data_IF_430298048307
#
_entry.id   IF_430298048307
#
_cell.length_a   1.000
_cell.length_b   1.000
_cell.length_c   1.000
_cell.angle_alpha   90.00
_cell.angle_beta   90.00
_cell.angle_gamma   90.00
#
_symmetry.space_group_name_H-M   'P 1'
#
loop_
_entity.id
_entity.type
_entity.pdbx_description
1 polymer ?
#
# COMPACT_ATOMS: atom_id res chain seq x y z
N UNK A 1 -47.09 9.36 -19.24
CA UNK A 1 -46.71 8.96 -17.43
C UNK A 1 -47.24 7.74 -17.57
N UNK A 2 -46.33 6.96 -17.49
CA UNK A 2 -46.80 5.56 -17.12
C UNK A 2 -47.12 5.38 -15.05
N UNK A 3 -47.74 5.75 -15.16
CA UNK A 3 -47.79 5.13 -13.20
C UNK A 3 -47.22 3.97 -13.25
N UNK A 4 -45.36 4.13 -11.96
CA UNK A 4 -45.17 2.87 -11.85
C UNK A 4 -45.42 2.12 -10.19
N UNK A 5 -46.24 0.91 -11.05
CA UNK A 5 -47.37 0.17 -10.13
C UNK A 5 -46.34 0.04 -9.13
N UNK A 6 -47.05 0.46 -7.99
CA UNK A 6 -46.26 -0.12 -6.41
C UNK A 6 -46.38 -1.67 -6.27
N UNK A 7 -45.26 -2.43 -6.28
CA UNK A 7 -45.34 -3.29 -5.77
C UNK A 7 -45.49 -4.27 -4.51
N UNK A 8 -46.59 -4.71 -4.10
CA UNK A 8 -46.22 -5.12 -2.64
C UNK A 8 -45.60 -6.71 -2.24
N UNK A 9 -44.94 -6.56 -1.44
CA UNK A 9 -44.35 -7.69 -1.01
C UNK A 9 -45.70 -9.08 -0.28
N UNK A 10 -45.29 -10.34 -0.74
CA UNK A 10 -46.12 -11.16 -0.12
C UNK A 10 -45.99 -12.01 0.61
N UNK A 11 -44.78 -11.47 1.37
CA UNK A 11 -44.24 -12.00 2.95
C UNK A 11 -45.10 -10.58 3.92
N UNK A 12 -45.27 -9.67 3.77
CA UNK A 12 -46.17 -8.76 4.22
C UNK A 12 -47.18 -7.61 3.10
N UNK A 13 -47.87 -7.91 3.02
CA UNK A 13 -48.85 -6.64 2.09
C UNK A 13 -48.92 -4.97 2.41
N UNK A 14 -49.11 -5.06 3.70
CA UNK A 14 -48.39 -3.79 4.35
C UNK A 14 -47.28 -2.69 3.63
N UNK A 15 -45.99 -3.92 2.96
CA UNK A 15 -45.01 -3.25 2.34
C UNK A 15 -45.61 -3.04 1.13
N UNK A 16 -45.19 -1.51 0.49
CA UNK A 16 -45.26 -1.35 -0.88
C UNK A 16 -43.73 -0.81 -1.45
N UNK A 17 -43.15 -1.66 -2.32
CA UNK A 17 -42.13 -1.02 -3.26
C UNK A 17 -42.21 -0.14 -4.53
N UNK A 18 -41.47 1.03 -4.68
CA UNK A 18 -41.14 2.20 -5.77
C UNK A 18 -40.16 2.47 -5.97
N UNK A 19 -39.88 2.92 -7.13
CA UNK A 19 -38.38 3.52 -7.49
C UNK A 19 -38.93 5.20 -7.83
N UNK A 20 -39.67 5.82 -6.87
CA UNK A 20 -39.64 7.05 -6.60
C UNK A 20 -38.71 8.04 -5.57
N UNK A 21 -37.60 7.46 -5.16
CA UNK A 21 -37.10 8.11 -3.81
C UNK A 21 -36.30 8.72 -4.45
N UNK A 22 -35.70 9.40 -6.08
CA UNK A 22 -34.63 10.18 -6.78
C UNK A 22 -33.95 9.89 -6.45
N UNK A 23 -32.96 11.07 -6.31
CA UNK A 23 -31.31 10.72 -6.37
C UNK A 23 -30.80 10.29 -5.48
N UNK A 24 -30.61 9.15 -5.40
CA UNK A 24 -30.02 8.00 -3.88
C UNK A 24 -28.52 7.85 -4.62
N UNK A 25 -27.35 8.00 -3.37
CA UNK A 25 -26.45 7.02 -3.38
C UNK A 25 -26.56 6.80 -2.25
N UNK A 26 -25.20 5.64 -2.22
CA UNK A 26 -24.73 4.58 -0.84
C UNK A 26 -22.94 5.46 -0.57
N UNK A 27 -22.80 5.93 -1.60
CA UNK A 27 -21.50 6.29 -1.03
C UNK A 27 -21.04 8.09 -0.62
N UNK A 28 -21.93 8.58 -0.12
CA UNK A 28 -21.79 10.06 0.71
C UNK A 28 -20.53 10.32 1.12
N UNK A 29 -19.72 9.03 2.22
CA UNK A 29 -18.80 9.12 2.58
C UNK A 29 -17.72 9.93 1.83
N UNK A 30 -17.61 9.26 0.39
CA UNK A 30 -16.36 9.53 -0.50
C UNK A 30 -16.19 11.63 -0.69
N UNK A 31 -17.50 12.32 -0.36
CA UNK A 31 -17.71 13.52 -0.31
C UNK A 31 -16.40 14.42 1.31
N UNK A 32 -16.16 13.44 1.96
CA UNK A 32 -14.84 13.54 2.99
C UNK A 32 -13.55 12.96 1.93
N UNK A 33 -13.92 12.59 1.22
CA UNK A 33 -12.41 11.64 0.40
C UNK A 33 -11.85 13.18 -0.48
N UNK A 34 -13.33 13.72 -1.18
CA UNK A 34 -13.12 15.16 -2.01
C UNK A 34 -12.69 15.93 -1.18
N UNK A 35 -12.40 16.19 -0.34
CA UNK A 35 -12.33 17.33 0.77
C UNK A 35 -11.07 17.56 1.02
N UNK A 36 -10.48 15.77 1.20
CA UNK A 36 -9.10 15.32 2.16
C UNK A 36 -8.28 15.53 0.93
N UNK A 37 -8.49 14.88 -0.57
CA UNK A 37 -7.67 15.22 -2.10
C UNK A 37 -7.27 16.48 -2.19
N UNK A 38 -8.87 17.54 -2.10
CA UNK A 38 -8.31 19.00 -2.59
C UNK A 38 -7.25 19.65 -1.42
N UNK A 39 -7.52 19.09 -0.08
CA UNK A 39 -6.50 19.42 1.15
C UNK A 39 -5.21 19.27 0.94
N UNK A 40 -4.95 17.61 0.18
CA UNK A 40 -3.51 17.53 -0.05
C UNK A 40 -2.85 18.18 -1.60
N UNK A 41 -4.00 18.97 -2.52
CA UNK A 41 -3.84 19.15 -3.64
C UNK A 41 -3.66 17.87 -4.64
N UNK A 42 -4.59 17.09 -4.71
CA UNK A 42 -3.98 15.87 -5.62
C UNK A 42 -4.61 15.74 -6.58
N UNK A 43 -5.67 16.71 -7.09
CA UNK A 43 -6.37 17.43 -8.16
C UNK A 43 -5.28 17.75 -9.00
N UNK A 44 -5.07 18.74 -8.57
CA UNK A 44 -4.31 19.83 -9.38
C UNK A 44 -3.26 19.62 -9.39
N UNK A 45 -2.38 18.08 -8.60
CA UNK A 45 -0.99 17.77 -9.24
C UNK A 45 -1.69 16.98 -10.53
N UNK A 46 -2.83 15.91 -10.28
CA UNK A 46 -3.07 14.89 -11.52
C UNK A 46 -2.75 15.81 -13.09
N UNK A 47 -4.27 17.17 -12.81
CA UNK A 47 -4.07 17.47 -13.96
C UNK A 47 -2.77 18.31 -14.65
N UNK A 48 -1.73 18.57 -13.68
CA UNK A 48 -0.90 19.23 -14.13
C UNK A 48 0.62 18.45 -14.45
N UNK A 49 0.25 16.75 -13.78
CA UNK A 49 1.85 15.61 -14.48
C UNK A 49 1.05 14.99 -14.53
N UNK A 50 -0.15 14.71 -14.47
CA UNK A 50 -0.74 13.58 -15.54
C UNK A 50 -1.46 13.49 -17.03
N UNK A 51 -0.67 12.87 -17.51
CA UNK A 51 -1.13 13.05 -19.23
C UNK A 51 -0.71 11.21 -20.22
N UNK A 52 -2.06 10.67 -20.69
CA UNK A 52 -1.61 9.80 -21.25
C UNK A 52 -0.62 10.13 -22.68
N UNK A 53 -0.13 9.34 -23.57
CA UNK A 53 0.52 9.54 -24.92
C UNK A 53 -0.24 9.93 -25.89
N UNK A 54 -1.87 10.34 -25.74
CA UNK A 54 -2.28 10.56 -26.72
C UNK A 54 -3.23 11.83 -26.68
N UNK A 55 -2.89 13.12 -27.49
CA UNK A 55 -3.43 14.13 -27.24
C UNK A 55 -4.42 14.37 -27.84
N UNK A 56 -5.22 14.11 -28.56
CA UNK A 56 -6.76 14.14 -28.50
C UNK A 56 -7.71 14.40 -27.46
N UNK A 57 -8.13 15.76 -28.22
CA UNK A 57 -9.67 16.54 -27.21
C UNK A 57 -10.53 15.21 -26.81
N UNK A 58 -11.13 15.12 -25.81
CA UNK A 58 -12.09 14.13 -25.54
C UNK A 58 -12.58 14.75 -24.33
N UNK A 59 -14.45 14.41 -24.29
CA UNK A 59 -15.63 14.56 -22.94
C UNK A 59 -14.35 14.14 -21.65
N UNK A 60 -14.20 13.00 -21.84
CA UNK A 60 -13.53 12.88 -20.19
C UNK A 60 -12.13 12.65 -20.33
N UNK A 61 -11.26 13.75 -20.23
CA UNK A 61 -9.83 13.68 -20.13
C UNK A 61 -8.91 12.98 -19.11
N UNK A 62 -8.14 12.60 -19.24
CA UNK A 62 -7.06 11.50 -18.41
C UNK A 62 -7.02 11.99 -17.19
N UNK A 63 -6.81 12.87 -16.41
CA UNK A 63 -7.07 13.78 -15.20
C UNK A 63 -8.39 13.06 -15.01
N UNK A 64 -9.43 13.24 -15.56
CA UNK A 64 -10.58 13.17 -14.78
C UNK A 64 -10.95 11.56 -15.10
N UNK A 65 -10.54 10.66 -15.72
CA UNK A 65 -10.53 8.84 -15.63
C UNK A 65 -10.00 8.76 -14.68
N UNK A 66 -8.46 9.52 -14.13
CA UNK A 66 -7.43 9.28 -13.73
C UNK A 66 -8.03 9.28 -11.86
N UNK A 67 -8.93 10.31 -11.89
CA UNK A 67 -9.82 10.67 -10.58
C UNK A 67 -10.78 9.34 -10.38
N UNK A 68 -11.77 9.72 -11.40
CA UNK A 68 -12.58 7.93 -11.37
C UNK A 68 -12.64 7.20 -11.10
N UNK A 69 -11.72 6.50 -11.08
CA UNK A 69 -10.87 5.18 -10.85
C UNK A 69 -10.19 5.24 -9.42
N UNK A 70 -9.46 6.58 -9.00
CA UNK A 70 -9.05 6.17 -8.03
C UNK A 70 -10.52 6.48 -6.91
N UNK A 71 -11.58 7.29 -6.95
CA UNK A 71 -13.10 6.88 -6.33
C UNK A 71 -13.37 5.92 -6.19
N UNK A 72 -13.44 5.17 -7.30
CA UNK A 72 -13.91 3.93 -7.56
C UNK A 72 -12.88 2.90 -6.77
N UNK A 73 -11.78 2.98 -6.78
CA UNK A 73 -10.98 2.07 -6.00
C UNK A 73 -11.46 2.33 -4.54
N UNK A 74 -11.43 3.90 -3.70
CA UNK A 74 -11.51 4.24 -2.49
C UNK A 74 -13.22 3.80 -2.05
N UNK A 75 -13.68 3.67 -2.60
CA UNK A 75 -14.96 3.10 -2.46
C UNK A 75 -15.29 1.94 -2.44
N UNK A 76 -14.40 0.78 -3.26
CA UNK A 76 -14.77 -0.28 -3.38
C UNK A 76 -15.02 -1.17 -4.54
N UNK A 77 -15.17 -0.52 -5.48
CA UNK A 77 -15.55 -0.69 -6.72
C UNK A 77 -14.18 -0.91 -7.58
N UNK A 78 -13.68 -2.14 -7.91
CA UNK A 78 -12.26 -2.56 -8.79
C UNK A 78 -12.28 -2.84 -9.89
N UNK A 79 -13.25 -3.32 -10.25
CA UNK A 79 -13.85 -3.36 -11.94
C UNK A 79 -13.77 -2.34 -13.24
N UNK A 80 -13.56 -2.96 -13.74
CA UNK A 80 -13.73 -1.51 -15.06
C UNK A 80 -15.21 -1.23 -15.37
N UNK A 81 -16.26 -2.79 -15.19
CA UNK A 81 -17.56 -2.65 -15.69
C UNK A 81 -18.05 -2.04 -14.43
N UNK A 82 -17.25 -2.31 -13.18
CA UNK A 82 -18.50 -1.04 -12.35
C UNK A 82 -18.73 0.71 -12.48
N UNK A 83 -17.58 1.29 -13.90
CA UNK A 83 -18.00 2.16 -14.45
C UNK A 83 -19.26 2.51 -14.89
N UNK A 84 -20.16 1.21 -15.54
CA UNK A 84 -21.04 1.55 -16.27
C UNK A 84 -22.12 1.43 -15.13
N UNK A 85 -21.98 0.85 -14.10
CA UNK A 85 -23.21 0.79 -13.14
C UNK A 85 -23.36 2.13 -12.31
N UNK A 86 -22.13 2.79 -12.15
CA UNK A 86 -22.49 4.31 -11.52
C UNK A 86 -22.39 5.09 -12.48
N UNK A 87 -22.44 5.17 -13.63
CA UNK A 87 -22.69 6.21 -14.62
C UNK A 87 -23.09 7.40 -14.74
N UNK A 88 -24.07 7.10 -13.70
CA UNK A 88 -25.14 8.36 -13.45
C UNK A 88 -25.27 8.86 -11.73
N UNK A 89 -24.80 7.75 -10.74
CA UNK A 89 -24.71 8.17 -8.91
C UNK A 89 -24.30 9.40 -8.76
N UNK A 90 -24.91 9.95 -8.39
CA UNK A 90 -24.82 11.29 -8.00
C UNK A 90 -23.84 11.97 -7.39
N UNK A 91 -23.49 10.74 -6.19
CA UNK A 91 -22.17 11.46 -6.02
C UNK A 91 -20.71 11.35 -6.80
N UNK A 92 -21.03 9.86 -7.45
CA UNK A 92 -19.60 9.97 -8.36
C UNK A 92 -19.34 11.04 -9.42
N UNK A 93 -20.44 11.70 -9.91
CA UNK A 93 -20.98 12.54 -10.89
C UNK A 93 -20.88 14.07 -10.26
N UNK A 94 -21.27 14.33 -9.10
CA UNK A 94 -20.83 15.60 -8.71
C UNK A 94 -19.40 15.83 -7.95
N UNK A 95 -18.75 14.96 -7.50
CA UNK A 95 -16.97 14.77 -7.42
C UNK A 95 -16.37 15.37 -8.65
N UNK A 96 -16.60 14.27 -10.14
CA UNK A 96 -15.71 15.11 -10.87
C UNK A 96 -16.49 15.87 -11.85
N UNK A 97 -17.39 16.74 -11.23
CA UNK A 97 -17.97 17.78 -11.83
C UNK A 97 -18.42 16.79 -13.84
N UNK A 98 -19.32 16.47 -13.52
CA UNK A 98 -19.83 15.55 -14.59
C UNK A 98 -21.05 14.94 -14.84
N UNK A 99 -22.05 15.41 -15.97
CA UNK A 99 -23.22 14.64 -15.82
C UNK A 99 -23.27 13.31 -16.06
N UNK A 100 -21.97 12.92 -16.45
CA UNK A 100 -22.03 10.95 -16.29
C UNK A 100 -20.41 10.51 -16.56
N UNK A 101 -20.55 9.37 -15.74
CA UNK A 101 -18.79 8.96 -15.58
C UNK A 101 -18.63 8.56 -17.18
N UNK A 102 -17.06 7.85 -17.38
CA UNK A 102 -16.50 7.61 -18.24
C UNK A 102 -17.31 5.82 -18.27
N UNK A 103 -17.68 5.42 -19.38
CA UNK A 103 -17.78 4.00 -19.60
C UNK A 103 -16.96 3.04 -19.05
N UNK A 104 -17.44 1.65 -19.57
CA UNK A 104 -16.07 0.52 -19.14
C UNK A 104 -15.31 1.01 -20.43
N UNK A 105 -16.20 1.08 -21.69
CA UNK A 105 -14.72 1.25 -22.85
C UNK A 105 -14.16 1.68 -22.65
N UNK A 106 -14.72 3.12 -22.04
CA UNK A 106 -13.91 4.81 -22.30
C UNK A 106 -12.62 4.20 -21.22
N UNK A 107 -12.76 3.73 -20.03
CA UNK A 107 -11.68 3.18 -18.76
C UNK A 107 -10.67 2.07 -19.55
N UNK A 108 -11.16 1.53 -20.70
CA UNK A 108 -10.08 -0.02 -21.01
C UNK A 108 -9.21 0.78 -22.16
N UNK A 109 -9.82 1.67 -23.14
CA UNK A 109 -9.05 2.82 -23.86
C UNK A 109 -8.24 3.88 -23.38
N UNK A 110 -8.80 4.14 -21.96
CA UNK A 110 -7.73 4.73 -21.52
C UNK A 110 -6.44 4.07 -20.48
N UNK A 111 -6.65 3.14 -19.98
CA UNK A 111 -5.68 2.42 -19.60
C UNK A 111 -4.84 1.77 -20.86
N UNK A 112 -5.30 1.02 -21.87
CA UNK A 112 -4.61 1.18 -22.84
C UNK A 112 -3.67 2.22 -23.45
N UNK A 113 -3.69 3.33 -23.05
CA UNK A 113 -2.67 4.86 -23.64
C UNK A 113 -1.64 4.57 -22.69
N UNK A 114 -1.36 3.96 -21.17
CA UNK A 114 -0.76 4.30 -20.83
C UNK A 114 0.88 3.87 -20.98
N UNK A 115 1.48 4.30 -20.94
CA UNK A 115 2.95 3.61 -21.16
C UNK A 115 4.04 3.66 -20.23
N UNK A 116 5.27 3.59 -20.23
CA UNK A 116 6.33 3.84 -19.75
C UNK A 116 5.78 5.46 -18.92
N UNK A 117 5.85 6.67 -19.66
CA UNK A 117 6.09 7.65 -19.27
C UNK A 117 4.90 7.79 -18.02
N UNK A 118 3.88 7.36 -18.41
CA UNK A 118 2.69 7.50 -17.35
C UNK A 118 3.24 6.69 -16.12
N UNK A 119 4.06 5.63 -16.09
CA UNK A 119 4.23 4.98 -14.99
C UNK A 119 5.64 5.96 -14.01
N UNK A 120 6.23 7.11 -14.67
CA UNK A 120 7.37 8.20 -14.14
C UNK A 120 6.64 9.13 -13.68
N UNK A 121 5.50 9.65 -14.20
CA UNK A 121 4.11 10.10 -13.92
C UNK A 121 3.68 9.79 -12.44
N UNK A 122 3.29 8.63 -12.12
CA UNK A 122 3.02 7.81 -11.10
C UNK A 122 4.14 8.22 -10.05
N UNK A 123 5.31 8.34 -10.07
CA UNK A 123 6.69 8.03 -9.35
C UNK A 123 6.38 9.60 -9.14
N UNK A 124 6.66 10.39 -9.94
CA UNK A 124 6.21 11.85 -9.34
C UNK A 124 5.40 12.84 -8.83
N UNK A 125 4.10 12.27 -9.04
CA UNK A 125 3.24 12.72 -8.59
C UNK A 125 3.23 12.13 -6.88
N UNK A 126 3.59 10.39 -6.90
CA UNK A 126 3.86 10.13 -5.53
C UNK A 126 5.15 10.84 -4.51
N UNK A 127 5.90 11.35 -5.63
CA UNK A 127 7.15 12.07 -4.23
C UNK A 127 6.20 13.46 -3.81
N UNK A 128 6.08 13.98 -4.86
CA UNK A 128 5.14 15.91 -4.86
C UNK A 128 4.32 15.09 -3.28
N UNK A 129 3.43 14.49 -3.46
CA UNK A 129 2.27 14.26 -2.36
C UNK A 129 2.85 14.17 -1.03
N UNK A 130 4.52 12.70 -0.87
CA UNK A 130 5.34 12.52 0.17
C UNK A 130 5.67 13.81 0.74
N UNK A 131 6.50 14.85 -0.36
CA UNK A 131 6.99 16.20 0.22
C UNK A 131 6.21 16.83 0.83
N UNK A 132 4.47 17.37 0.19
CA UNK A 132 3.11 17.60 0.65
C UNK A 132 2.84 17.10 2.32
N UNK A 133 2.75 15.89 2.81
CA UNK A 133 2.53 15.38 3.79
C UNK A 133 3.68 15.59 5.30
N UNK A 134 4.87 14.91 4.29
CA UNK A 134 5.52 15.38 5.43
C UNK A 134 5.99 17.46 5.67
N UNK A 135 5.56 17.69 4.80
CA UNK A 135 5.51 19.28 5.32
C UNK A 135 4.13 19.39 6.58
N UNK A 136 3.38 18.85 6.54
CA UNK A 136 2.26 18.31 7.70
C UNK A 136 3.22 18.23 9.07
N UNK A 137 3.91 17.10 9.22
CA UNK A 137 4.94 16.34 9.56
C UNK A 137 6.36 15.50 9.22
N UNK A 138 7.50 16.12 9.11
CA UNK A 138 7.95 15.58 8.85
C UNK A 138 8.41 14.38 9.47
N UNK A 139 9.29 13.20 9.25
CA UNK A 139 9.70 12.26 10.00
C UNK A 139 10.94 12.45 10.59
N UNK A 140 11.52 11.69 11.81
CA UNK A 140 12.66 12.22 12.03
C UNK A 140 13.34 10.38 11.59
N UNK A 141 12.90 9.38 11.46
CA UNK A 141 13.16 8.56 10.71
C UNK A 141 12.57 7.50 10.00
N UNK A 142 13.21 6.97 9.00
CA UNK A 142 12.49 5.97 7.82
C UNK A 142 12.78 4.73 7.93
N UNK A 143 11.48 3.80 8.19
CA UNK A 143 11.88 2.25 8.07
C UNK A 143 11.66 1.97 6.51
N UNK A 144 12.67 1.43 5.85
CA UNK A 144 12.55 0.97 4.38
C UNK A 144 11.98 -0.55 4.63
N UNK A 145 10.75 -0.78 4.92
CA UNK A 145 10.19 -2.52 4.87
C UNK A 145 10.24 -2.77 3.59
N UNK A 146 11.62 -3.99 3.05
CA UNK A 146 11.82 -4.42 1.02
C UNK A 146 11.04 -5.91 0.75
N UNK A 147 9.91 -6.15 0.29
CA UNK A 147 9.33 -7.32 0.25
C UNK A 147 8.91 -7.59 -1.45
N UNK A 148 9.13 -8.57 -1.29
CA UNK A 148 8.28 -8.98 -2.86
C UNK A 148 7.33 -9.96 -2.49
N UNK A 149 6.37 -9.99 -3.59
CA UNK A 149 5.01 -11.02 -3.10
C UNK A 149 4.63 -11.44 -4.65
N UNK A 150 4.04 -12.62 -4.44
CA UNK A 150 2.86 -12.96 -5.67
C UNK A 150 1.68 -12.20 -5.86
N UNK A 151 1.62 -11.72 -7.44
CA UNK A 151 0.43 -11.39 -7.77
C UNK A 151 0.19 -12.21 -8.90
N UNK A 152 -0.82 -13.03 -8.55
CA UNK A 152 -1.72 -14.28 -9.59
C UNK A 152 -2.37 -14.02 -11.06
N UNK A 153 -1.88 -14.47 -11.85
CA UNK A 153 -2.31 -14.45 -13.25
C UNK A 153 -2.97 -15.48 -14.24
N UNK A 154 -3.81 -15.18 -14.45
CA UNK A 154 -4.82 -15.81 -15.51
C UNK A 154 -4.79 -16.05 -16.69
N UNK A 155 -4.40 -17.00 -17.57
CA UNK A 155 -3.63 -17.23 -19.17
C UNK A 155 -2.66 -16.74 -19.14
N UNK A 156 -1.99 -16.40 -20.55
CA UNK A 156 -0.79 -15.91 -20.99
C UNK A 156 -0.90 -14.13 -20.64
N UNK A 157 -0.20 -13.80 -20.21
CA UNK A 157 0.50 -12.01 -20.06
C UNK A 157 1.78 -12.01 -20.36
N UNK A 158 1.69 -10.96 -21.11
CA UNK A 158 3.21 -10.49 -20.94
C UNK A 158 3.68 -10.60 -19.77
N UNK A 159 4.71 -10.62 -19.40
CA UNK A 159 5.95 -11.17 -18.53
C UNK A 159 5.64 -12.07 -17.54
N UNK A 160 4.20 -12.95 -17.50
CA UNK A 160 4.40 -13.44 -16.19
C UNK A 160 5.24 -15.04 -16.31
N UNK A 161 5.48 -15.53 -15.18
CA UNK A 161 6.21 -16.54 -15.17
C UNK A 161 5.90 -17.68 -14.03
N UNK A 162 6.16 -18.98 -14.12
CA UNK A 162 6.31 -19.75 -13.31
C UNK A 162 7.71 -19.32 -12.20
N UNK A 163 6.75 -18.80 -10.64
CA UNK A 163 7.74 -18.32 -9.50
C UNK A 163 7.81 -20.08 -8.75
N UNK A 164 8.87 -20.23 -8.45
CA UNK A 164 9.02 -21.34 -7.71
C UNK A 164 9.20 -21.44 -6.15
N UNK A 165 9.14 -19.86 -5.63
CA UNK A 165 8.85 -19.68 -4.42
C UNK A 165 7.59 -20.22 -3.58
N UNK A 166 6.88 -19.87 -4.92
CA UNK A 166 5.44 -19.48 -4.13
C UNK A 166 4.56 -20.65 -5.17
N UNK A 167 5.01 -21.65 -6.27
CA UNK A 167 4.80 -22.90 -7.13
C UNK A 167 3.50 -21.91 -7.73
N UNK A 168 3.42 -21.09 -8.23
CA UNK A 168 2.32 -20.61 -9.41
C UNK A 168 3.14 -19.83 -10.36
N UNK A 169 2.18 -19.39 -11.25
CA UNK A 169 2.28 -18.06 -12.28
C UNK A 169 1.54 -17.23 -12.06
N UNK A 170 2.49 -16.13 -12.31
CA UNK A 170 2.18 -14.65 -11.75
C UNK A 170 3.35 -13.41 -12.68
N UNK A 171 2.97 -12.10 -11.59
CA UNK A 171 4.41 -11.61 -11.44
C UNK A 171 5.05 -11.78 -10.11
N UNK A 172 6.49 -10.56 -9.87
CA UNK A 172 6.86 -10.87 -8.82
C UNK A 172 7.37 -9.35 -8.57
N UNK A 173 6.17 -8.70 -8.14
CA UNK A 173 6.54 -7.19 -7.80
C UNK A 173 7.46 -6.87 -6.93
N UNK A 174 8.29 -5.67 -6.35
CA UNK A 174 9.11 -5.20 -5.59
C UNK A 174 7.96 -4.25 -5.11
N UNK A 175 7.92 -4.32 -3.31
CA UNK A 175 7.34 -3.17 -2.72
C UNK A 175 8.40 -2.75 -1.12
N UNK A 176 8.01 -1.21 -1.33
CA UNK A 176 9.08 -0.83 -0.36
C UNK A 176 7.84 -0.11 0.46
N UNK A 177 7.72 -0.49 1.64
CA UNK A 177 6.88 0.57 2.61
C UNK A 177 7.79 1.51 4.06
N UNK A 178 7.24 2.10 4.50
CA UNK A 178 7.88 2.46 5.77
C UNK A 178 6.89 1.63 6.77
N UNK A 179 7.90 1.16 7.35
CA UNK A 179 7.29 0.23 8.47
C UNK A 179 6.63 0.83 9.31
N UNK A 180 7.28 2.39 9.67
CA UNK A 180 6.45 2.97 10.86
C UNK A 180 5.15 3.38 10.55
N UNK A 181 5.10 4.04 9.36
CA UNK A 181 3.57 4.80 9.03
C UNK A 181 2.77 3.90 8.70
N UNK A 182 2.87 2.72 7.40
CA UNK A 182 2.67 1.79 6.59
C UNK A 182 2.46 2.43 5.21
N UNK A 183 2.99 3.57 4.67
CA UNK A 183 2.92 4.27 3.61
C UNK A 183 3.86 3.60 2.72
N UNK A 184 3.22 3.16 1.59
CA UNK A 184 3.75 2.83 0.61
C UNK A 184 4.97 3.45 -0.66
N UNK A 185 5.93 3.58 -0.02
CA UNK A 185 6.87 4.30 -1.07
C UNK A 185 6.89 4.15 -2.16
N UNK A 186 7.41 3.14 -2.42
CA UNK A 186 7.54 2.89 -3.89
C UNK A 186 7.00 1.36 -4.48
N UNK A 187 6.75 0.96 -5.55
CA UNK A 187 6.64 -0.46 -6.05
C UNK A 187 6.89 -0.37 -7.65
N UNK A 188 6.84 -2.11 -7.72
CA UNK A 188 7.61 -1.93 -8.93
C UNK A 188 7.25 -3.60 -9.67
N UNK A 189 6.62 -3.44 -10.32
CA UNK A 189 5.91 -5.18 -11.63
C UNK A 189 6.83 -5.48 -12.02
N UNK A 190 7.69 -6.68 -11.73
CA UNK A 190 8.63 -7.60 -11.97
C UNK A 190 7.95 -9.03 -12.79
N UNK A 191 8.57 -9.40 -13.82
CA UNK A 191 8.26 -10.93 -14.55
C UNK A 191 8.65 -11.65 -13.48
N UNK A 192 7.26 -12.50 -13.39
CA UNK A 192 7.03 -13.54 -12.40
C UNK A 192 8.21 -14.51 -12.13
N UNK A 193 9.16 -14.71 -12.97
CA UNK A 193 10.35 -15.59 -13.08
C UNK A 193 11.39 -15.10 -12.24
N UNK A 194 11.74 -13.77 -11.47
CA UNK A 194 12.74 -13.35 -11.53
C UNK A 194 13.33 -13.82 -10.11
N UNK A 195 14.57 -13.47 -9.84
CA UNK A 195 14.91 -13.54 -8.37
C UNK A 195 14.29 -12.81 -7.34
N UNK A 196 14.40 -12.78 -5.97
CA UNK A 196 14.04 -11.63 -4.91
C UNK A 196 14.81 -10.31 -5.13
N UNK A 197 16.21 -10.50 -5.33
CA UNK A 197 17.04 -9.14 -5.31
C UNK A 197 17.40 -8.66 -6.25
N UNK A 198 17.07 -9.63 -7.39
CA UNK A 198 16.85 -8.42 -8.46
C UNK A 198 16.41 -7.64 -8.91
N UNK A 199 16.69 -6.59 -9.70
CA UNK A 199 16.52 -4.65 -9.43
C UNK A 199 16.47 -4.35 -8.48
N UNK A 200 16.43 -4.73 -6.92
CA UNK A 200 16.68 -4.34 -6.30
C UNK A 200 17.24 -2.88 -5.50
N UNK A 201 18.65 -2.85 -6.54
CA UNK A 201 19.60 -1.66 -5.95
C UNK A 201 18.60 -0.34 -7.23
N UNK A 202 18.37 -0.52 -8.10
CA UNK A 202 18.25 0.27 -8.95
C UNK A 202 16.49 0.91 -8.43
N UNK A 203 15.72 0.01 -7.89
CA UNK A 203 14.45 -0.11 -7.51
C UNK A 203 14.92 0.97 -6.46
N UNK A 204 15.83 0.46 -5.55
CA UNK A 204 16.06 1.68 -4.02
C UNK A 204 16.32 3.31 -4.26
N UNK A 205 17.40 3.02 -5.19
CA UNK A 205 18.54 3.72 -5.47
C UNK A 205 17.87 5.36 -5.63
N UNK A 206 17.07 5.63 -6.04
CA UNK A 206 16.15 6.62 -6.40
C UNK A 206 15.76 7.49 -5.32
N UNK A 207 14.82 6.49 -4.14
CA UNK A 207 14.48 6.88 -3.15
C UNK A 207 15.19 7.25 -1.99
N UNK A 208 16.50 6.46 -2.11
CA UNK A 208 17.73 6.38 -1.01
C UNK A 208 18.10 8.30 -1.22
N UNK A 209 18.23 8.55 -2.42
CA UNK A 209 18.92 9.44 -3.13
C UNK A 209 17.97 11.00 -2.99
N UNK A 210 16.50 11.06 -3.17
CA UNK A 210 15.17 11.60 -2.74
C UNK A 210 15.53 11.75 -1.29
N UNK A 211 15.40 10.99 0.05
CA UNK A 211 15.87 11.23 1.38
C UNK A 211 17.18 12.29 1.76
N UNK A 212 18.39 11.74 1.04
CA UNK A 212 19.49 12.20 1.03
C UNK A 212 19.37 13.67 0.30
N UNK A 213 18.58 14.00 -0.67
CA UNK A 213 18.67 14.98 -1.05
C UNK A 213 17.70 16.32 -0.30
N UNK A 214 16.23 15.81 -0.03
CA UNK A 214 15.16 16.09 0.29
C UNK A 214 15.23 16.36 1.72
N UNK A 215 15.79 15.38 2.58
CA UNK A 215 15.81 15.26 4.16
C UNK A 215 16.84 14.52 5.07
N UNK A 216 17.78 15.31 4.79
CA UNK A 216 19.70 14.93 5.07
C UNK A 216 19.63 14.73 6.54
N UNK A 217 18.53 15.12 7.28
CA UNK A 217 18.56 15.37 8.73
C UNK A 217 17.66 14.00 9.28
N UNK A 218 16.83 12.96 8.16
CA UNK A 218 16.18 12.09 8.27
C UNK A 218 16.74 10.63 8.80
N UNK A 219 16.80 9.86 9.31
CA UNK A 219 17.51 8.85 9.83
C UNK A 219 17.07 7.86 8.76
N UNK A 220 17.24 6.82 7.91
CA UNK A 220 17.15 5.78 7.14
C UNK A 220 17.63 4.53 7.57
N UNK A 221 16.77 3.42 7.62
CA UNK A 221 16.81 2.40 7.83
C UNK A 221 16.20 1.15 6.64
N UNK A 222 16.92 0.17 6.65
CA UNK A 222 16.33 -0.66 5.78
C UNK A 222 16.48 -2.38 6.69
N UNK A 223 14.85 -2.98 5.96
CA UNK A 223 15.16 -4.55 6.68
C UNK A 223 14.44 -4.81 5.41
N UNK A 224 14.66 -6.51 5.04
CA UNK A 224 14.89 -6.86 4.27
C UNK A 224 14.69 -8.85 4.55
N UNK A 225 14.33 -9.79 3.78
CA UNK A 225 13.99 -11.15 4.31
C UNK A 225 15.70 -11.65 3.57
N UNK A 226 15.73 -12.58 3.83
CA UNK A 226 16.69 -13.45 3.20
C UNK A 226 17.16 -13.78 1.67
N UNK A 227 15.89 -13.36 1.15
CA UNK A 227 16.24 -12.98 -0.42
C UNK A 227 16.90 -11.96 -1.02
N UNK A 228 17.12 -10.59 -0.12
CA UNK A 228 17.60 -9.71 -0.36
C UNK A 228 19.14 -9.50 0.17
N UNK A 229 19.69 -10.67 0.66
CA UNK A 229 21.11 -10.99 1.36
C UNK A 229 21.72 -11.11 0.08
N UNK A 230 22.45 -9.74 -0.62
CA UNK A 230 22.73 -9.52 -1.89
C UNK A 230 24.08 -8.32 -1.27
N UNK A 231 25.10 -8.68 -1.69
CA UNK A 231 26.39 -8.16 -1.78
C UNK A 231 26.16 -6.58 -2.23
N UNK A 232 25.73 -6.18 -3.36
CA UNK A 232 25.08 -4.84 -4.12
C UNK A 232 24.31 -4.40 -3.26
N UNK A 233 23.40 -4.58 -2.81
CA UNK A 233 22.33 -4.05 -1.91
C UNK A 233 23.18 -3.49 -0.26
N UNK A 234 24.01 -4.61 -0.38
CA UNK A 234 24.67 -3.76 1.22
C UNK A 234 25.56 -2.51 0.74
N UNK A 235 26.67 -2.81 -0.27
CA UNK A 235 27.17 -1.66 -0.74
C UNK A 235 26.37 -0.64 -0.84
N UNK A 236 25.38 -0.79 -1.60
CA UNK A 236 24.82 0.68 -2.04
C UNK A 236 23.67 1.56 -0.95
N UNK A 237 23.78 0.61 0.58
CA UNK A 237 23.12 1.25 1.50
C UNK A 237 24.07 1.52 2.79
N UNK A 238 25.50 1.19 2.94
CA UNK A 238 26.74 1.77 3.13
C UNK A 238 27.14 2.38 2.93
N UNK A 239 27.40 3.36 1.14
CA UNK A 239 27.64 4.08 0.57
C UNK A 239 26.71 5.67 1.06
N UNK A 240 25.26 5.15 0.90
CA UNK A 240 24.30 5.68 1.15
C UNK A 240 24.11 6.25 2.80
N UNK A 241 25.14 5.71 3.68
CA UNK A 241 24.70 5.77 5.23
C UNK A 241 23.62 5.52 5.48
N UNK A 242 22.85 4.72 5.03
CA UNK A 242 21.79 3.65 5.24
C UNK A 242 21.58 2.47 6.44
N UNK A 243 21.28 2.63 7.70
CA UNK A 243 21.41 1.22 8.18
C UNK A 243 20.47 0.07 8.21
N UNK A 244 20.79 -1.06 8.40
CA UNK A 244 20.13 -2.13 7.55
C UNK A 244 19.82 -3.15 8.69
N UNK A 245 19.21 -3.96 8.69
CA UNK A 245 19.09 -5.39 9.12
C UNK A 245 18.21 -6.39 8.23
N UNK A 246 18.83 -7.48 7.59
CA UNK A 246 18.62 -8.44 6.65
C UNK A 246 18.79 -9.68 7.11
N UNK A 247 17.85 -10.76 6.75
CA UNK A 247 18.11 -11.85 6.96
C UNK A 247 19.38 -12.31 6.31
N UNK A 248 19.76 -13.23 7.28
CA UNK A 248 20.83 -14.82 5.78
C UNK A 248 20.02 -15.86 6.32
N UNK A 249 20.09 -16.67 5.13
CA UNK A 249 19.81 -18.25 5.45
C UNK A 249 20.96 -18.68 5.95
N UNK A 250 20.37 -19.99 6.61
CA UNK A 250 21.59 -21.05 7.82
C UNK A 250 22.12 -21.48 6.81
N UNK A 251 23.65 -21.66 6.89
CA UNK A 251 24.77 -22.36 6.09
C UNK A 251 25.45 -23.18 7.32
N UNK A 252 26.34 -24.28 7.31
CA UNK A 252 27.40 -24.78 7.48
C UNK A 252 28.47 -24.30 8.58
N UNK A 253 28.72 -22.98 7.55
CA UNK A 253 30.02 -21.76 8.14
C UNK A 253 29.17 -21.19 9.00
N UNK A 254 27.87 -20.65 9.20
CA UNK A 254 27.07 -19.80 9.91
C UNK A 254 26.78 -20.21 11.60
N UNK A 255 26.85 -21.36 11.16
CA UNK A 255 25.72 -22.98 12.09
C UNK A 255 27.34 -23.23 13.07
N UNK A 256 28.26 -23.62 12.26
CA UNK A 256 29.54 -23.41 13.07
C UNK A 256 30.32 -22.52 14.03
N UNK A 257 30.15 -21.00 13.68
CA UNK A 257 30.30 -19.85 14.54
C UNK A 257 29.46 -19.69 15.41
N UNK A 258 28.00 -20.24 15.69
CA UNK A 258 27.13 -20.16 16.42
C UNK A 258 26.94 -21.45 17.64
N UNK A 259 27.88 -21.93 17.50
CA UNK A 259 28.04 -23.21 17.86
C UNK A 259 28.66 -23.42 19.57
N UNK A 260 29.15 -22.19 20.08
CA UNK A 260 29.88 -21.50 21.50
C UNK A 260 28.20 -20.95 21.99
N UNK A 261 26.98 -20.65 21.50
CA UNK A 261 26.05 -20.04 21.73
C UNK A 261 25.05 -21.11 22.32
N UNK A 262 25.62 -22.28 21.67
CA UNK A 262 24.42 -23.63 21.30
C UNK A 262 24.85 -24.36 22.94
N UNK A 263 26.14 -24.00 23.55
CA UNK A 263 26.65 -24.47 24.21
C UNK A 263 26.23 -23.69 25.77
N UNK A 264 26.62 -22.16 25.71
CA UNK A 264 25.77 -21.79 26.49
C UNK A 264 24.20 -21.83 26.28
N UNK A 265 23.79 -21.91 25.65
CA UNK A 265 22.16 -22.31 25.92
C UNK A 265 21.81 -23.56 26.56
N UNK A 266 22.20 -24.62 26.38
CA UNK A 266 22.74 -25.91 27.07
C UNK A 266 22.69 -25.83 28.43
N UNK A 267 23.83 -24.84 28.94
CA UNK A 267 24.12 -25.17 30.18
C UNK A 267 22.95 -24.08 31.27
N UNK A 268 22.54 -22.72 30.29
CA UNK A 268 21.35 -22.11 30.99
C UNK A 268 20.15 -22.82 31.02
N UNK A 269 19.79 -24.38 30.22
CA UNK A 269 18.88 -24.89 30.00
C UNK A 269 18.66 -26.12 31.03
N UNK A 270 19.92 -26.60 31.19
CA UNK A 270 20.03 -27.42 32.18
C UNK A 270 20.26 -27.13 33.56
N UNK A 271 20.91 -25.83 33.75
CA UNK A 271 21.06 -25.36 35.33
C UNK A 271 19.45 -24.76 35.55
N UNK A 272 18.52 -24.33 34.86
CA UNK A 272 17.39 -23.58 35.24
C UNK A 272 16.35 -24.42 35.32
N UNK A 273 16.56 -25.72 34.59
CA UNK A 273 15.21 -26.37 34.29
C UNK A 273 13.96 -26.05 33.88
N UNK A 274 14.47 -24.76 32.83
CA UNK A 274 13.42 -24.43 31.92
C UNK A 274 13.19 -24.98 30.37
N UNK A 275 12.00 -25.47 29.84
CA UNK A 275 11.60 -25.70 28.82
C UNK A 275 11.77 -25.06 27.50
N UNK A 276 12.06 -23.39 27.38
CA UNK A 276 12.45 -22.54 26.50
C UNK A 276 13.56 -21.57 27.18
N UNK A 277 14.97 -21.39 26.36
CA UNK A 277 15.69 -20.14 26.06
C UNK A 277 16.05 -19.77 25.18
N UNK A 278 16.87 -18.91 25.21
CA UNK A 278 17.19 -17.88 24.19
C UNK A 278 18.43 -17.18 24.27
N UNK A 279 19.69 -16.90 23.56
CA UNK A 279 20.77 -16.48 23.69
C UNK A 279 21.26 -15.78 22.43
N UNK A 280 21.89 -14.69 22.80
CA UNK A 280 22.29 -13.72 21.53
C UNK A 280 23.49 -13.40 21.27
N UNK A 281 24.31 -13.28 20.26
CA UNK A 281 25.67 -12.92 20.33
C UNK A 281 25.83 -12.32 18.52
N UNK A 282 27.02 -12.07 18.82
CA UNK A 282 27.96 -11.56 17.25
C UNK A 282 29.20 -12.33 16.71
N UNK A 283 29.20 -12.10 15.90
CA UNK A 283 30.47 -12.34 14.91
C UNK A 283 30.71 -11.58 13.48
N UNK A 284 31.80 -11.72 12.81
CA UNK A 284 32.66 -11.64 11.61
C UNK A 284 32.38 -12.45 10.61
N UNK A 285 31.48 -11.83 9.26
CA UNK A 285 31.17 -13.05 8.43
C UNK A 285 31.09 -12.43 6.99
N UNK A 286 32.04 -13.11 6.47
CA UNK A 286 32.41 -12.55 4.76
C UNK A 286 31.51 -14.11 4.28
N UNK A 287 31.09 -14.17 2.97
CA UNK A 287 30.58 -15.23 2.22
C UNK A 287 31.49 -15.01 0.49
N UNK A 288 31.67 -15.87 0.09
CA UNK A 288 32.71 -15.73 -0.93
C UNK A 288 32.50 -14.75 -1.81
N UNK A 289 31.22 -14.12 -2.00
CA UNK A 289 30.76 -13.46 -2.99
C UNK A 289 30.62 -11.84 -2.05
N UNK A 290 30.98 -11.72 -0.88
CA UNK A 290 31.25 -10.64 -0.32
C UNK A 290 32.71 -9.92 -0.64
N UNK A 291 32.82 -8.69 -0.96
CA UNK A 291 34.12 -8.24 -0.98
C UNK A 291 34.39 -7.83 0.48
N UNK A 292 33.74 -7.61 1.54
CA UNK A 292 34.25 -7.18 3.24
C UNK A 292 33.31 -8.05 4.04
N UNK A 293 34.33 -8.09 4.88
CA UNK A 293 33.47 -8.94 6.44
C UNK A 293 32.34 -7.89 6.74
N UNK A 294 31.60 -8.44 6.99
CA UNK A 294 30.07 -7.97 7.73
C UNK A 294 29.82 -8.32 9.15
N UNK A 295 28.98 -7.78 10.35
CA UNK A 295 28.80 -7.92 11.21
C UNK A 295 27.40 -8.74 11.42
N UNK A 296 27.02 -10.16 11.71
CA UNK A 296 26.60 -10.76 11.66
C UNK A 296 25.89 -10.57 13.15
N UNK A 297 24.92 -10.73 13.41
CA UNK A 297 23.91 -11.06 14.83
C UNK A 297 23.05 -12.08 15.06
N UNK A 298 23.28 -13.24 15.86
CA UNK A 298 22.91 -14.34 15.68
C UNK A 298 21.74 -14.26 16.90
N UNK A 299 20.43 -14.79 16.50
CA UNK A 299 19.51 -15.55 17.82
C UNK A 299 19.44 -16.92 17.85
N UNK A 300 19.90 -17.80 18.76
CA UNK A 300 19.81 -19.37 19.20
C UNK A 300 18.85 -19.39 20.00
N UNK A 301 18.07 -20.05 19.86
CA UNK A 301 16.68 -20.69 20.60
C UNK A 301 16.25 -22.18 20.49
N UNK A 302 16.43 -22.32 21.62
CA UNK A 302 16.00 -23.57 21.90
C UNK A 302 14.10 -24.13 22.62
N UNK A 303 13.29 -24.56 21.41
CA UNK A 303 12.03 -24.40 21.39
C UNK A 303 11.84 -25.73 22.82
N UNK A 304 10.36 -25.70 23.12
CA UNK A 304 10.31 -26.28 24.47
C UNK A 304 9.74 -28.08 23.49
N UNK A 305 10.48 -28.95 24.26
CA UNK A 305 9.93 -29.78 23.93
C UNK A 305 11.17 -30.36 22.27
N UNK A 306 12.08 -29.53 21.67
CA UNK A 306 12.24 -29.59 20.41
C UNK A 306 13.96 -29.43 21.12
N UNK A 307 14.92 -30.82 20.34
CA UNK A 307 16.01 -30.70 20.12
C UNK A 307 17.02 -30.68 19.55
N UNK A 308 16.28 -29.52 18.41
CA UNK A 308 17.16 -28.99 17.23
C UNK A 308 17.12 -27.12 18.28
N UNK A 309 18.01 -26.37 17.82
CA UNK A 309 18.39 -25.09 17.87
C UNK A 309 17.88 -24.57 16.71
N UNK A 310 17.22 -23.43 16.89
CA UNK A 310 16.78 -22.49 15.79
C UNK A 310 17.76 -21.27 15.83
N UNK A 311 18.12 -21.25 14.32
CA UNK A 311 19.31 -20.14 14.40
C UNK A 311 18.40 -18.84 13.78
N UNK A 312 18.67 -17.51 13.83
CA UNK A 312 18.09 -16.59 13.47
C UNK A 312 19.60 -15.94 13.37
N UNK A 313 20.12 -15.26 11.76
CA UNK A 313 21.10 -14.68 10.96
C UNK A 313 20.77 -13.28 10.68
N UNK A 314 20.99 -12.22 11.00
CA UNK A 314 20.89 -11.13 10.61
C UNK A 314 22.28 -10.52 10.14
N UNK A 315 22.24 -10.10 8.55
CA UNK A 315 23.65 -8.70 8.26
C UNK A 315 23.10 -7.81 8.66
N UNK A 316 23.99 -6.72 9.17
CA UNK A 316 23.94 -5.16 10.30
C UNK A 316 24.97 -4.42 9.63
N UNK A 317 25.01 -3.15 9.54
CA UNK A 317 25.54 -2.10 10.18
C UNK A 317 25.74 -1.49 11.36
N UNK A 318 24.55 -1.84 11.89
CA UNK A 318 24.20 -1.00 12.86
C UNK A 318 24.35 -1.09 13.99
N UNK A 319 25.04 -0.58 15.02
CA UNK A 319 25.91 -0.61 16.71
C UNK A 319 25.05 -0.47 17.25
N UNK A 320 23.89 -1.43 17.68
CA UNK A 320 23.31 -1.72 18.81
C UNK A 320 23.35 -3.11 19.28
N UNK A 321 22.70 -3.17 20.48
CA UNK A 321 23.13 -4.41 20.74
C UNK A 321 22.69 -5.68 20.31
N UNK A 322 22.95 -7.12 20.12
CA UNK A 322 22.72 -7.97 19.51
C UNK A 322 20.93 -8.56 19.87
N UNK A 323 20.56 -8.30 21.03
CA UNK A 323 19.29 -8.18 21.16
C UNK A 323 18.14 -7.42 20.28
N UNK A 324 18.48 -6.30 20.45
CA UNK A 324 18.37 -5.21 19.96
C UNK A 324 17.87 -5.05 18.19
N UNK A 325 18.87 -5.64 17.90
CA UNK A 325 18.99 -5.86 15.94
C UNK A 325 17.95 -6.81 15.88
N UNK A 326 17.53 -7.95 16.77
CA UNK A 326 17.18 -8.89 16.67
C UNK A 326 15.25 -8.60 16.72
N UNK A 327 15.45 -7.85 17.80
CA UNK A 327 13.81 -7.00 18.04
C UNK A 327 13.44 -6.01 17.20
N UNK A 328 14.60 -5.47 16.65
CA UNK A 328 14.60 -4.42 15.48
C UNK A 328 13.72 -5.59 14.17
N UNK A 329 14.34 -6.49 13.75
CA UNK A 329 14.04 -6.81 12.66
C UNK A 329 12.93 -7.60 12.86
N UNK A 330 12.28 -8.59 13.73
CA UNK A 330 11.32 -8.73 14.16
C UNK A 330 10.49 -8.23 13.94
N UNK A 331 10.15 -6.51 14.17
CA UNK A 331 8.90 -6.21 14.29
C UNK A 331 8.37 -5.67 12.28
N UNK A 332 9.46 -6.44 11.66
CA UNK A 332 9.36 -6.57 9.99
C UNK A 332 7.79 -7.75 9.59
N UNK A 333 6.97 -8.16 10.26
CA UNK A 333 5.94 -8.83 10.64
C UNK A 333 4.51 -7.94 9.90
N UNK A 334 4.77 -6.76 10.66
CA UNK A 334 4.09 -5.32 9.86
C UNK A 334 3.52 -5.44 8.58
N UNK A 335 4.91 -5.52 7.96
CA UNK A 335 4.77 -5.11 6.56
C UNK A 335 3.60 -6.28 5.94
N UNK A 336 3.76 -7.71 6.41
CA UNK A 336 2.87 -8.88 5.58
C UNK A 336 1.19 -8.35 5.85
N UNK A 337 0.83 -7.24 6.89
CA UNK A 337 -0.49 -6.46 7.12
C UNK A 337 -0.81 -5.84 5.84
N UNK A 338 0.60 -4.43 5.96
CA UNK A 338 0.77 -3.66 4.71
C UNK A 338 0.11 -4.46 3.26
N UNK A 339 0.71 -5.22 2.59
CA UNK A 339 1.06 -6.18 1.49
C UNK A 339 -0.69 -6.78 1.46
N UNK A 340 -1.39 -7.43 2.70
CA UNK A 340 -2.50 -8.11 2.30
C UNK A 340 -3.30 -7.34 2.07
N UNK A 341 -3.49 -5.69 3.23
CA UNK A 341 -4.48 -4.53 2.65
C UNK A 341 -4.39 -4.20 1.57
N UNK A 342 -3.10 -4.12 0.99
CA UNK A 342 -3.06 -3.69 -0.16
C UNK A 342 -3.35 -4.31 -1.50
N UNK A 343 -3.24 -5.87 -1.17
CA UNK A 343 -3.66 -6.66 -2.32
C UNK A 343 -5.47 -6.39 -2.36
N UNK A 344 -5.95 -7.35 -0.88
CA UNK A 344 -7.46 -7.59 -0.89
C UNK A 344 -8.31 -6.18 -0.20
N UNK A 345 -7.70 -5.41 0.06
CA UNK A 345 -8.06 -4.26 0.69
C UNK A 345 -8.52 -2.71 -1.02
N UNK A 346 -7.59 -2.74 -1.78
CA UNK A 346 -7.53 -2.00 -2.79
C UNK A 346 -6.61 -3.09 -4.31
N UNK A 347 -7.31 -4.32 -4.36
CA UNK A 347 -7.65 -5.10 -5.55
C UNK A 347 -6.01 -4.82 -6.47
N UNK A 348 -5.12 -4.78 -5.38
CA UNK A 348 -3.37 -4.45 -6.09
C UNK A 348 -3.36 -5.38 -6.75
N UNK A 349 -3.83 -6.69 -6.76
CA UNK A 349 -2.81 -7.41 -7.45
C UNK A 349 -3.62 -8.25 -8.54
N UNK A 350 -4.93 -7.68 -8.59
CA UNK A 350 -5.32 -7.84 -10.21
C UNK A 350 -5.35 -7.46 -11.23
N UNK A 351 -4.04 -8.16 -11.91
CA UNK A 351 -3.56 -7.94 -13.40
C UNK A 351 -4.46 -8.37 -14.46
N UNK A 352 -5.15 -7.73 -15.20
CA UNK A 352 -6.73 -7.90 -15.99
C UNK A 352 -6.19 -7.64 -16.92
N UNK A 353 -5.32 -6.93 -17.70
CA UNK A 353 -4.61 -6.61 -18.87
C UNK A 353 -3.07 -7.67 -19.52
N UNK A 354 -3.02 -7.71 -20.66
CA UNK A 354 -2.38 -8.26 -21.38
C UNK A 354 -0.65 -7.96 -21.90
N UNK A 355 -0.94 -6.72 -21.61
CA UNK A 355 0.53 -6.29 -21.79
C UNK A 355 0.96 -5.28 -20.10
N UNK A 356 2.30 -5.85 -19.72
CA UNK A 356 2.77 -6.20 -18.33
C UNK A 356 3.41 -3.94 -18.05
N UNK A 357 3.16 -3.24 -19.22
CA UNK A 357 3.28 -2.18 -19.05
C UNK A 357 1.71 -1.16 -18.66
N UNK A 358 0.70 -1.84 -19.26
CA UNK A 358 -0.17 -1.39 -18.84
C UNK A 358 -0.82 -2.10 -16.80
N UNK A 359 -0.95 -3.53 -16.67
CA UNK A 359 -0.66 -4.03 -15.38
C UNK A 359 0.18 -3.05 -14.48
N UNK A 360 1.61 -2.87 -15.09
CA UNK A 360 2.53 -1.73 -14.21
C UNK A 360 1.52 -0.68 -13.78
N UNK A 361 1.41 0.09 -14.49
CA UNK A 361 0.22 1.64 -14.37
C UNK A 361 -1.17 1.36 -13.65
N UNK A 362 -2.24 -0.05 -13.95
CA UNK A 362 -2.93 -0.17 -13.06
C UNK A 362 -2.39 -0.31 -11.28
N UNK A 363 -1.31 -1.29 -11.28
CA UNK A 363 -0.89 -1.16 -10.20
C UNK A 363 -0.37 0.05 -9.63
N UNK A 364 0.23 0.88 -10.27
CA UNK A 364 0.32 2.08 -9.64
C UNK A 364 -0.89 3.26 -9.18
N UNK A 365 -1.67 2.90 -10.05
CA UNK A 365 -3.15 3.64 -9.09
C UNK A 365 -3.36 3.22 -7.89
N UNK A 366 -3.52 1.40 -8.30
CA UNK A 366 -3.71 1.11 -6.55
C UNK A 366 -2.77 1.78 -5.53
N UNK A 367 -1.84 1.63 -5.64
CA UNK A 367 -0.53 2.35 -4.69
C UNK A 367 -0.90 4.01 -4.41
N UNK A 368 -0.87 4.84 -5.25
CA UNK A 368 -1.63 5.86 -4.96
C UNK A 368 -3.00 6.10 -4.26
N UNK A 369 -3.97 5.05 -4.43
CA UNK A 369 -4.97 5.08 -3.83
C UNK A 369 -5.28 4.05 -2.65
N UNK A 370 -3.89 3.86 -2.19
CA UNK A 370 -4.00 2.78 -1.11
C UNK A 370 -3.12 4.04 0.09
N UNK A 371 -2.09 4.94 -0.65
CA UNK A 371 -1.29 6.02 0.23
C UNK A 371 -2.25 7.22 0.61
N UNK A 372 -3.26 7.28 -0.53
CA UNK A 372 -4.30 8.77 -0.44
C UNK A 372 -5.13 8.19 1.24
N UNK A 373 -5.63 6.40 0.87
CA UNK A 373 -6.62 5.95 2.15
C UNK A 373 -5.49 6.13 3.45
N UNK A 374 -4.35 5.35 3.64
CA UNK A 374 -3.65 5.66 4.57
C UNK A 374 -3.20 6.78 5.35
N UNK A 375 -2.91 8.28 4.33
CA UNK A 375 -2.63 9.02 4.79
C UNK A 375 -4.27 9.50 5.41
N UNK A 376 -5.27 9.31 5.18
CA UNK A 376 -6.57 9.82 5.30
C UNK A 376 -6.92 9.83 6.59
N UNK A 377 -6.88 7.92 6.90
CA UNK A 377 -6.43 6.92 8.17
C UNK A 377 -5.84 7.68 8.95
N UNK A 378 -4.56 8.07 8.37
CA UNK A 378 -4.18 8.36 9.68
C UNK A 378 -3.83 9.88 10.16
N UNK A 379 -4.31 11.12 9.17
CA UNK A 379 -4.75 12.24 9.83
C UNK A 379 -5.41 13.22 10.13
N UNK A 380 -6.66 12.25 9.12
CA UNK A 380 -7.73 13.01 9.58
C UNK A 380 -9.28 11.81 10.71
N UNK A 381 -8.69 10.66 10.18
CA UNK A 381 -9.73 10.14 11.08
C UNK A 381 -9.68 9.99 12.39
N UNK A 382 -11.02 10.24 12.96
CA UNK A 382 -11.08 10.01 14.51
C UNK A 382 -9.86 8.73 15.26
N UNK A 383 -9.65 9.44 16.46
CA UNK A 383 -8.43 8.26 17.44
C UNK A 383 -8.92 6.90 17.26
N UNK A 384 -10.47 6.13 17.52
CA UNK A 384 -11.02 4.97 17.81
C UNK A 384 -10.98 4.23 16.01
N UNK A 385 -10.39 4.73 14.81
CA UNK A 385 -11.04 4.57 13.67
C UNK A 385 -9.71 3.98 12.72
N UNK A 386 -8.17 5.12 13.48
CA UNK A 386 -7.02 4.95 12.80
C UNK A 386 -6.51 3.29 12.47
N UNK A 387 -7.20 2.72 13.13
CA UNK A 387 -6.54 1.22 13.36
C UNK A 387 -7.36 -0.06 12.71
N UNK A 388 -8.75 0.81 12.37
CA UNK A 388 -9.19 -0.17 11.10
C UNK A 388 -8.85 -0.55 10.29
N UNK A 389 -9.27 -1.56 9.75
CA UNK A 389 -8.94 -2.12 7.91
C UNK A 389 -9.90 -1.08 7.07
N UNK A 390 -9.30 -0.69 6.12
CA UNK A 390 -10.05 -0.16 4.75
C UNK A 390 -11.44 -0.62 4.70
N UNK A 391 -11.77 -1.82 5.05
CA UNK A 391 -13.08 -2.17 4.36
C UNK A 391 -14.31 -1.97 6.08
N UNK A 392 -13.90 -1.52 6.79
CA UNK A 392 -14.50 -2.04 8.07
C UNK A 392 -14.55 0.03 7.76
N UNK A 393 -13.53 0.45 7.56
CA UNK A 393 -13.65 2.27 7.26
C UNK A 393 -14.79 2.61 6.39
N UNK A 394 -14.66 1.71 4.99
CA UNK A 394 -15.49 2.03 3.70
C UNK A 394 -17.42 1.43 4.54
N UNK A 395 -17.06 0.69 5.18
CA UNK A 395 -18.78 0.21 5.66
C UNK A 395 -19.22 1.24 6.33
N UNK A 396 -18.22 1.55 7.41
CA UNK A 396 -18.89 2.74 8.57
C UNK A 396 -19.23 4.18 7.79
N UNK A 397 -17.75 4.33 7.38
CA UNK A 397 -17.40 6.42 6.65
C UNK A 397 -18.09 6.49 5.67
N UNK A 398 -17.98 5.12 4.45
CA UNK A 398 -17.82 5.90 2.85
C UNK A 398 -19.15 5.15 2.60
N UNK A 399 -19.98 4.29 3.14
CA UNK A 399 -20.97 3.82 2.40
C UNK A 399 -21.84 4.33 3.34
N UNK A 400 -22.21 5.46 3.02
CA UNK A 400 -23.60 6.43 3.90
C UNK A 400 -24.44 6.76 2.78
N UNK A 401 -25.92 6.62 3.20
CA UNK A 401 -26.62 6.98 2.02
C UNK A 401 -26.80 8.28 2.08
N UNK A 402 -27.12 8.86 1.24
CA UNK A 402 -27.93 10.27 0.66
C UNK A 402 -28.82 10.19 0.02
N UNK A 403 -29.40 11.26 -0.09
CA UNK A 403 -30.21 11.75 -1.36
C UNK A 403 -29.55 13.27 -1.90
N UNK A 404 -29.19 13.05 -2.86
CA UNK A 404 -28.61 14.97 -3.78
C UNK A 404 -30.31 15.62 -3.76
N UNK A 405 -30.36 16.61 -3.61
CA UNK A 405 -31.37 17.63 -3.68
C UNK A 405 -30.76 18.85 -4.60
N UNK A 406 -31.06 19.61 -5.61
CA UNK A 406 -30.95 20.32 -5.91
C UNK A 406 -31.67 22.01 -5.49
N UNK A 407 -31.05 22.70 -5.08
CA UNK A 407 -31.58 24.10 -4.75
C UNK A 407 -31.07 25.30 -5.39
N UNK A 408 -31.91 26.76 -5.57
CA UNK A 408 -31.27 27.51 -6.56
C UNK A 408 -29.89 28.07 -6.84
N UNK A 409 -29.26 27.67 -5.56
CA UNK A 409 -28.06 27.83 -5.39
C UNK A 409 -26.55 26.99 -4.59
N UNK A 410 -27.28 26.03 -4.05
CA UNK A 410 -26.68 24.79 -3.45
C UNK A 410 -27.25 23.19 -4.18
N UNK A 411 -26.01 22.22 -4.06
CA UNK A 411 -26.55 21.35 -4.51
C UNK A 411 -25.94 20.60 -3.03
N UNK A 412 -27.21 19.68 -2.14
CA UNK A 412 -27.58 19.36 -0.78
C UNK A 412 -27.25 18.20 -0.55
N UNK A 413 -26.57 17.30 -0.34
CA UNK A 413 -26.78 15.57 0.08
C UNK A 413 -27.15 15.82 1.60
N UNK A 414 -28.36 14.96 2.01
CA UNK A 414 -29.15 14.44 2.85
C UNK A 414 -28.78 13.59 2.99
N UNK A 415 -28.23 13.19 3.79
CA UNK A 415 -27.25 11.87 4.48
C UNK A 415 -28.28 11.12 5.36
N UNK A 416 -28.25 9.71 5.55
CA UNK A 416 -29.07 8.95 6.33
C UNK A 416 -29.17 9.91 7.77
N UNK A 417 -30.26 9.92 8.09
CA UNK A 417 -30.35 10.63 9.63
C UNK A 417 -30.15 9.26 10.84
N UNK A 418 -30.23 8.11 10.38
CA UNK A 418 -29.94 7.31 11.18
C UNK A 418 -29.15 6.25 11.44
N UNK A 419 -27.70 7.16 10.57
CA UNK A 419 -26.01 6.57 10.46
C UNK A 419 -25.62 6.43 11.74
N UNK A 420 -24.98 5.52 12.60
CA UNK A 420 -24.69 5.17 13.61
C UNK A 420 -23.12 6.16 13.83
N UNK A 421 -22.82 6.27 12.27
CA UNK A 421 -21.51 7.41 12.57
C UNK A 421 -21.31 8.51 12.29
N UNK A 422 -22.69 9.51 12.39
CA UNK A 422 -22.72 10.48 12.20
C UNK A 422 -21.62 11.38 12.68
N UNK A 423 -21.00 11.20 14.09
CA UNK A 423 -20.21 12.04 14.96
C UNK A 423 -18.93 11.96 14.46
N UNK A 424 -18.40 10.41 14.28
CA UNK A 424 -17.11 10.00 13.23
C UNK A 424 -17.20 11.02 12.22
N UNK A 425 -18.04 10.91 11.33
CA UNK A 425 -18.30 11.78 9.75
C UNK A 425 -17.94 13.22 10.03
N UNK A 426 -18.70 13.80 11.41
CA UNK A 426 -18.50 15.14 11.25
C UNK A 426 -17.02 15.49 12.34
N UNK A 427 -16.35 14.71 12.80
CA UNK A 427 -15.62 15.01 13.61
C UNK A 427 -14.34 14.81 11.96
N UNK A 428 -14.22 13.67 11.27
CA UNK A 428 -13.13 13.48 10.23
C UNK A 428 -13.61 15.03 9.20
N UNK A 429 -14.81 15.24 9.06
CA UNK A 429 -14.37 16.82 8.12
C UNK A 429 -14.20 18.25 8.86
N UNK A 430 -14.08 18.07 10.38
CA UNK A 430 -13.41 19.07 11.10
C UNK A 430 -12.22 18.94 10.83
N UNK A 431 -11.28 17.08 11.58
CA UNK A 431 -9.84 17.51 11.17
C UNK A 431 -9.68 17.69 9.78
N UNK A 432 -10.06 17.23 8.38
CA UNK A 432 -10.52 18.12 7.19
C UNK A 432 -9.82 19.70 7.30
N UNK A 433 -10.86 19.71 7.93
CA UNK A 433 -10.95 21.55 7.83
C UNK A 433 -9.26 21.99 8.40
N UNK A 434 -9.17 21.22 9.74
CA UNK A 434 -8.26 21.37 10.56
C UNK A 434 -6.38 21.75 9.46
N UNK A 435 -6.55 20.45 8.25
CA UNK A 435 -5.32 20.49 8.26
C UNK A 435 -5.02 21.92 7.18
N UNK A 436 -3.88 21.97 6.91
CA UNK A 436 -3.37 23.31 6.05
C UNK A 436 -3.54 22.85 4.60
N UNK A 437 -4.07 23.90 3.99
CA UNK A 437 -3.84 23.96 2.69
C UNK A 437 -2.61 23.70 1.83
N UNK A 438 -2.15 22.21 0.98
CA UNK A 438 -1.43 22.87 0.67
C UNK A 438 -0.98 22.76 -0.81
N UNK A 439 -0.90 24.11 -0.86
CA UNK A 439 -0.34 24.71 -2.14
C UNK A 439 0.51 24.39 -3.43
#
# INVERSE_FOLDING_TARGET
>A
MSSLMALRSESNSKIKINFDGGDLSSDAGLLLIKEFICKIGLDKLIEQHFQTNDKTFRLHTDAKNLLQKIYQQLAGYFTDDDSDELTIDPIFTNLLDKDSLASQPTMSRFFNRMDDITLMQFDWILYLLRKKIYSIRKPEMVLLDIDSTLFDTFGRQEGEGFNYHYSNHGYHPLLCYDGLTGDLLKAMLRPGNVYTSSDCCSFLKPLLMEYLEDYPDVSLYLRGDSGFADPDLFELLETNGTSYAIRLKANETLTKLAESLEKELDEITVDNKVDYAVVYGEFRYAALSWGQTRRIVVKVEKPAGQLVYRHTFIVTNMDMKPSEVILFYCNRGRMENFIKESKSGFDMDTMSSHSMTVNSNRMQISVLVYNIFNWFRRLVLPKSMRKLQVDTVRLKLLKIAAKMVHSARYIIFKLCSSCPYKEAFVETLKNIKLLPKLE
#
